data_IF_472816152660
#
_entry.id   IF_472816152660
#
_cell.length_a   1.000
_cell.length_b   1.000
_cell.length_c   1.000
_cell.angle_alpha   90.00
_cell.angle_beta   90.00
_cell.angle_gamma   90.00
#
_symmetry.space_group_name_H-M   'P 1'
#
loop_
_entity.id
_entity.type
_entity.pdbx_description
1 polymer ?
#
# COMPACT_ATOMS: atom_id res chain seq x y z
N UNK A 1 18.79 2.56 -16.33
CA UNK A 1 17.56 2.68 -15.54
C UNK A 1 17.65 3.20 -14.47
N UNK A 2 17.76 2.46 -12.94
CA UNK A 2 17.99 3.44 -11.66
C UNK A 2 18.19 4.42 -11.33
N UNK A 3 19.71 4.62 -12.18
CA UNK A 3 20.29 6.12 -11.65
C UNK A 3 20.05 7.01 -12.52
N UNK A 4 18.55 6.78 -13.59
CA UNK A 4 18.31 7.52 -14.64
C UNK A 4 19.33 7.82 -15.53
N UNK A 5 19.71 7.00 -16.38
CA UNK A 5 20.56 6.82 -17.64
C UNK A 5 20.30 5.54 -18.04
N UNK A 6 20.61 6.48 -19.72
CA UNK A 6 20.63 5.48 -20.79
C UNK A 6 22.16 4.75 -21.79
N UNK A 7 21.94 3.95 -22.13
CA UNK A 7 23.24 4.01 -23.01
C UNK A 7 22.83 4.99 -24.17
N UNK A 8 24.44 5.74 -24.87
CA UNK A 8 23.77 5.74 -26.01
C UNK A 8 23.57 5.59 -26.76
N UNK A 9 22.88 5.69 -27.77
CA UNK A 9 22.62 4.61 -29.21
C UNK A 9 23.54 4.28 -30.03
N UNK A 10 23.95 3.16 -30.40
CA UNK A 10 24.57 2.47 -30.94
C UNK A 10 25.88 2.26 -30.63
N UNK A 11 26.25 2.31 -28.98
CA UNK A 11 27.30 1.89 -28.34
C UNK A 11 27.08 0.39 -28.45
N UNK A 12 28.58 -0.20 -28.53
CA UNK A 12 29.12 -1.69 -27.82
C UNK A 12 29.42 -2.02 -26.43
N UNK A 13 28.86 -3.05 -25.92
CA UNK A 13 29.14 -2.97 -24.57
C UNK A 13 30.99 -2.86 -24.02
N UNK A 14 31.55 -2.45 -23.53
CA UNK A 14 32.44 -2.38 -22.96
C UNK A 14 33.16 -3.73 -22.41
N UNK A 15 32.17 -4.69 -21.82
CA UNK A 15 32.37 -6.07 -21.14
C UNK A 15 31.58 -6.52 -21.28
N UNK A 16 31.44 -7.73 -21.21
CA UNK A 16 30.36 -8.50 -21.14
C UNK A 16 30.97 -9.82 -20.16
N UNK A 17 29.91 -9.73 -18.88
CA UNK A 17 30.35 -10.55 -18.12
C UNK A 17 29.39 -11.65 -17.88
N UNK A 18 28.96 -12.55 -16.96
CA UNK A 18 28.63 -13.55 -16.45
C UNK A 18 27.37 -13.12 -15.58
N UNK A 19 26.31 -13.30 -15.85
CA UNK A 19 24.69 -12.67 -14.98
C UNK A 19 25.07 -13.66 -13.50
N UNK A 20 24.21 -12.86 -12.75
CA UNK A 20 23.18 -13.88 -11.31
C UNK A 20 22.44 -14.76 -12.18
N UNK A 21 23.48 -16.40 -11.66
CA UNK A 21 22.30 -17.33 -11.64
C UNK A 21 20.96 -17.00 -11.59
N UNK A 22 20.30 -17.53 -12.79
CA UNK A 22 18.48 -17.12 -12.57
C UNK A 22 18.18 -18.83 -12.78
N UNK A 23 16.49 -18.84 -12.24
CA UNK A 23 16.03 -19.96 -12.23
C UNK A 23 15.37 -19.85 -13.45
N UNK A 24 14.95 -20.52 -14.42
CA UNK A 24 13.95 -20.97 -15.38
C UNK A 24 13.01 -21.70 -14.91
N UNK A 25 11.43 -21.17 -15.21
CA UNK A 25 10.71 -21.61 -14.64
C UNK A 25 10.16 -22.86 -15.71
N UNK A 26 10.21 -22.45 -16.86
CA UNK A 26 10.12 -23.57 -18.06
C UNK A 26 10.72 -24.94 -18.01
N UNK A 27 12.23 -24.77 -18.25
CA UNK A 27 13.05 -25.80 -18.22
C UNK A 27 13.59 -26.23 -16.96
N UNK A 28 12.91 -25.21 -15.52
CA UNK A 28 13.35 -26.05 -14.22
C UNK A 28 14.65 -25.83 -13.71
N UNK A 29 15.39 -25.52 -14.40
CA UNK A 29 17.27 -25.47 -14.45
C UNK A 29 17.59 -23.94 -14.40
N UNK A 30 18.80 -23.86 -13.19
CA UNK A 30 19.36 -22.68 -13.05
C UNK A 30 20.41 -22.19 -14.05
N UNK A 31 20.08 -21.42 -14.80
CA UNK A 31 20.81 -20.50 -15.92
C UNK A 31 22.56 -19.88 -15.30
N UNK A 32 22.93 -20.36 -15.44
CA UNK A 32 24.54 -19.99 -14.93
C UNK A 32 25.14 -18.32 -15.63
N UNK A 33 25.13 -19.15 -16.87
CA UNK A 33 26.18 -18.61 -17.86
C UNK A 33 25.37 -17.29 -18.83
N UNK A 34 24.14 -16.67 -18.39
CA UNK A 34 23.65 -15.61 -19.15
C UNK A 34 24.72 -14.61 -19.10
N UNK A 35 25.03 -14.02 -20.43
CA UNK A 35 25.94 -12.97 -20.85
C UNK A 35 25.19 -11.58 -20.16
N UNK A 36 25.46 -10.94 -19.54
CA UNK A 36 25.68 -9.48 -19.17
C UNK A 36 26.13 -8.30 -19.63
N UNK A 37 25.97 -7.49 -20.30
CA UNK A 37 26.24 -6.16 -20.77
C UNK A 37 26.77 -5.56 -19.95
N UNK A 38 28.09 -4.87 -19.75
CA UNK A 38 28.24 -3.77 -19.09
C UNK A 38 28.99 -2.19 -19.61
N UNK A 39 28.53 -1.21 -19.44
CA UNK A 39 29.24 0.10 -20.06
C UNK A 39 29.60 0.66 -19.19
N UNK A 40 30.36 1.58 -19.31
CA UNK A 40 31.24 2.58 -18.64
C UNK A 40 30.52 3.85 -18.82
N UNK A 41 30.50 4.70 -17.78
CA UNK A 41 29.98 6.22 -17.32
C UNK A 41 29.76 7.03 -18.82
N UNK A 42 30.72 6.79 -19.46
CA UNK A 42 31.42 7.79 -20.85
C UNK A 42 30.14 7.52 -21.98
N UNK A 43 29.74 5.88 -21.89
CA UNK A 43 28.92 5.29 -23.00
C UNK A 43 27.44 5.75 -22.30
N UNK A 44 27.15 6.18 -21.51
CA UNK A 44 26.07 6.39 -21.23
C UNK A 44 25.53 8.19 -20.83
N UNK A 45 24.01 8.79 -21.52
CA UNK A 45 23.76 9.65 -20.92
C UNK A 45 22.75 9.94 -20.23
N UNK A 46 22.21 11.04 -19.46
CA UNK A 46 20.76 11.05 -18.56
C UNK A 46 19.96 10.71 -19.15
N UNK A 47 18.58 10.14 -18.81
CA UNK A 47 17.49 9.84 -19.03
C UNK A 47 16.70 10.95 -19.21
N UNK A 48 16.19 11.14 -20.33
CA UNK A 48 14.64 12.09 -20.69
C UNK A 48 13.83 10.84 -20.58
N UNK A 49 12.65 11.40 -19.64
CA UNK A 49 11.28 11.27 -19.48
C UNK A 49 10.66 11.47 -20.20
N UNK A 50 9.27 10.53 -21.00
CA UNK A 50 8.51 11.00 -22.01
C UNK A 50 7.51 11.77 -21.91
N UNK A 51 6.86 12.86 -22.59
CA UNK A 51 6.15 13.74 -21.97
C UNK A 51 4.55 13.18 -21.85
N UNK A 52 3.93 13.56 -20.87
CA UNK A 52 2.37 13.12 -21.17
C UNK A 52 1.42 14.00 -22.17
N UNK A 53 0.49 13.64 -23.00
CA UNK A 53 -0.33 13.90 -24.20
C UNK A 53 -1.38 13.69 -23.77
N UNK A 54 -2.51 14.81 -23.74
CA UNK A 54 -3.34 14.63 -23.69
C UNK A 54 -4.46 13.65 -22.22
N UNK A 55 -4.03 14.71 -21.79
CA UNK A 55 -4.10 14.36 -20.04
C UNK A 55 -3.67 12.64 -19.86
N UNK A 56 -2.79 11.97 -20.71
CA UNK A 56 -2.65 10.66 -20.06
C UNK A 56 -1.48 10.48 -19.87
N UNK A 57 -0.92 9.76 -19.05
CA UNK A 57 0.70 9.76 -18.08
C UNK A 57 1.21 8.15 -19.20
N UNK A 58 2.25 8.53 -19.41
CA UNK A 58 3.19 8.10 -20.16
C UNK A 58 3.45 6.34 -19.62
N UNK A 59 3.03 4.99 -19.40
CA UNK A 59 3.29 3.88 -18.63
C UNK A 59 4.47 2.55 -19.05
N UNK A 60 5.01 2.10 -18.52
CA UNK A 60 5.60 0.52 -18.68
C UNK A 60 4.38 -0.09 -19.45
N UNK A 61 4.97 -1.24 -20.02
CA UNK A 61 4.03 -2.79 -20.36
C UNK A 61 3.68 -3.44 -18.91
N UNK A 62 3.84 -2.62 -17.93
CA UNK A 62 3.25 -2.98 -16.09
C UNK A 62 2.27 -2.41 -15.93
N UNK A 63 1.62 -1.18 -16.96
CA UNK A 63 1.11 -0.17 -17.02
C UNK A 63 1.14 1.00 -15.42
N UNK A 64 2.52 0.72 -15.29
CA UNK A 64 3.20 1.64 -14.36
C UNK A 64 3.87 2.83 -14.73
N UNK A 65 4.35 4.16 -13.72
CA UNK A 65 5.78 4.86 -13.83
C UNK A 65 6.73 4.01 -13.35
N UNK A 66 7.44 3.95 -13.46
CA UNK A 66 9.18 4.19 -13.00
C UNK A 66 9.95 5.58 -12.55
N UNK A 67 9.79 5.29 -11.21
CA UNK A 67 9.93 6.72 -11.08
C UNK A 67 11.43 6.62 -9.60
N UNK A 68 12.32 6.05 -10.37
CA UNK A 68 13.83 5.84 -8.95
C UNK A 68 14.08 7.11 -8.64
N UNK A 69 13.93 8.33 -9.18
CA UNK A 69 14.67 9.50 -9.23
C UNK A 69 13.99 10.53 -9.52
N UNK A 70 13.76 11.79 -8.73
CA UNK A 70 13.19 13.11 -9.11
C UNK A 70 12.90 13.66 -10.33
N UNK A 71 14.21 13.48 -11.36
CA UNK A 71 14.07 13.23 -12.63
C UNK A 71 13.67 12.51 -14.09
N UNK A 72 13.36 11.75 -13.26
CA UNK A 72 12.29 10.78 -14.02
C UNK A 72 10.72 11.09 -14.72
N UNK A 73 10.71 12.03 -13.31
CA UNK A 73 8.95 12.36 -13.63
C UNK A 73 8.75 12.86 -15.21
N UNK A 74 7.56 12.60 -15.56
CA UNK A 74 7.15 12.28 -17.55
C UNK A 74 7.06 13.83 -16.86
N UNK A 75 7.56 14.29 -18.44
CA UNK A 75 6.74 16.26 -18.78
C UNK A 75 5.21 16.21 -18.29
N UNK A 76 5.14 17.56 -17.58
CA UNK A 76 3.51 17.73 -17.76
C UNK A 76 2.65 17.28 -16.83
N UNK A 77 3.47 15.92 -16.01
CA UNK A 77 2.93 15.18 -14.56
C UNK A 77 3.16 15.61 -13.28
N UNK A 78 2.77 15.61 -12.53
CA UNK A 78 3.22 15.80 -11.17
C UNK A 78 3.07 14.48 -9.81
N UNK A 79 3.64 15.02 -9.11
CA UNK A 79 4.08 13.51 -8.40
C UNK A 79 2.86 13.41 -6.83
N UNK A 80 2.04 12.83 -6.97
CA UNK A 80 1.33 12.96 -5.47
C UNK A 80 1.36 11.85 -4.36
N UNK A 81 1.78 12.26 -3.38
CA UNK A 81 2.14 11.36 -2.26
C UNK A 81 0.56 11.33 -1.39
N UNK A 82 -0.58 10.68 -1.98
CA UNK A 82 -1.79 10.90 -1.50
C UNK A 82 -2.14 9.52 -1.29
N UNK A 83 -2.47 9.31 0.05
CA UNK A 83 -2.82 7.57 0.36
C UNK A 83 -4.54 7.61 -0.93
N UNK A 84 -4.32 6.45 -1.11
CA UNK A 84 -5.80 5.93 -1.40
C UNK A 84 -6.71 7.05 -2.69
N UNK A 85 -5.63 8.04 -3.40
CA UNK A 85 -5.94 8.70 -4.34
C UNK A 85 -6.44 8.10 -5.90
N UNK A 86 -5.99 7.18 -6.31
CA UNK A 86 -6.73 5.99 -7.25
C UNK A 86 -8.69 5.74 -7.08
N UNK A 87 -8.75 5.64 -5.91
CA UNK A 87 -10.00 5.70 -5.98
C UNK A 87 -10.90 6.78 -5.95
N UNK A 88 -10.45 7.67 -5.63
CA UNK A 88 -11.03 8.88 -6.45
C UNK A 88 -10.67 9.78 -7.36
N UNK A 89 -9.72 9.17 -8.47
CA UNK A 89 -9.36 9.42 -9.54
C UNK A 89 -10.23 8.92 -10.51
N UNK A 90 -10.67 7.57 -9.81
CA UNK A 90 -11.35 6.55 -11.26
C UNK A 90 -12.89 6.51 -10.66
N UNK A 91 -13.51 7.54 -9.39
CA UNK A 91 -14.71 8.30 -9.78
C UNK A 91 -15.38 9.38 -11.07
N UNK A 92 -13.90 10.08 -10.57
CA UNK A 92 -13.79 11.24 -11.47
C UNK A 92 -13.35 10.80 -13.15
N UNK A 93 -12.79 9.83 -13.30
CA UNK A 93 -12.41 9.41 -14.75
C UNK A 93 -11.11 10.20 -15.28
N UNK A 94 -10.14 10.36 -13.88
CA UNK A 94 -8.97 11.13 -14.42
C UNK A 94 -7.89 10.27 -13.92
N UNK A 95 -7.18 10.36 -15.29
CA UNK A 95 -6.11 9.58 -15.38
C UNK A 95 -4.83 9.52 -14.18
N UNK A 96 -4.87 8.19 -13.51
CA UNK A 96 -3.59 8.15 -12.25
C UNK A 96 -3.32 7.18 -12.00
N UNK A 97 -1.69 6.75 -12.10
CA UNK A 97 -1.02 5.48 -12.46
C UNK A 97 0.06 5.47 -11.06
N UNK A 98 -0.04 4.40 -10.65
CA UNK A 98 0.69 3.93 -9.35
C UNK A 98 2.57 4.71 -9.82
N UNK A 99 2.92 5.19 -8.84
CA UNK A 99 4.60 5.61 -9.32
C UNK A 99 5.71 4.29 -8.28
N UNK A 100 6.21 3.80 -9.05
CA UNK A 100 7.19 2.41 -8.66
C UNK A 100 8.49 3.39 -8.58
N UNK A 101 8.41 3.08 -6.57
CA UNK A 101 10.11 4.09 -6.43
C UNK A 101 11.33 3.37 -6.64
N UNK A 102 10.76 1.66 -6.06
CA UNK A 102 11.86 1.17 -5.50
C UNK A 102 11.09 -0.73 -5.67
N UNK A 103 11.94 -1.65 -5.04
CA UNK A 103 11.87 -2.75 -4.73
C UNK A 103 12.12 -3.16 -3.85
N UNK A 104 11.59 -3.53 -3.01
CA UNK A 104 12.04 -4.49 -1.68
C UNK A 104 11.36 -5.53 -1.70
N UNK A 105 12.95 -6.50 -1.28
CA UNK A 105 13.39 -7.98 -1.32
C UNK A 105 12.48 -8.55 0.00
N UNK A 106 11.30 -9.38 0.54
CA UNK A 106 11.20 -9.74 1.23
C UNK A 106 10.12 -10.76 1.13
N UNK A 107 10.26 -11.93 1.84
CA UNK A 107 9.47 -13.44 2.00
C UNK A 107 9.85 -14.12 0.88
N UNK A 108 11.63 -13.84 0.48
CA UNK A 108 12.16 -14.49 -0.14
C UNK A 108 11.91 -14.23 -2.10
N UNK A 109 11.19 -12.96 -1.93
CA UNK A 109 11.00 -12.52 -3.82
C UNK A 109 11.08 -11.49 -3.51
N UNK A 110 11.49 -10.35 -5.00
CA UNK A 110 11.24 -8.97 -4.98
C UNK A 110 9.76 -8.49 -5.36
N UNK A 111 9.79 -7.30 -4.24
CA UNK A 111 8.09 -6.52 -4.86
C UNK A 111 8.65 -5.38 -5.14
N UNK A 112 7.63 -4.74 -6.24
CA UNK A 112 7.96 -3.29 -6.34
C UNK A 112 7.53 -2.47 -5.16
N UNK A 113 8.06 -1.72 -4.96
CA UNK A 113 7.66 -1.02 -4.11
C UNK A 113 6.88 0.20 -4.59
N UNK A 114 5.51 0.95 -4.22
CA UNK A 114 4.63 2.14 -4.77
C UNK A 114 4.69 3.15 -3.97
N UNK A 115 4.88 3.92 -4.48
CA UNK A 115 4.91 5.67 -3.91
C UNK A 115 4.30 6.19 -3.93
N UNK A 116 3.39 6.83 -3.91
CA UNK A 116 2.46 7.97 -4.36
C UNK A 116 1.52 7.65 -5.78
N UNK A 117 1.35 8.22 -6.38
CA UNK A 117 0.75 8.49 -8.10
C UNK A 117 1.23 9.41 -9.09
N UNK A 118 1.63 9.22 -10.23
CA UNK A 118 1.42 10.08 -10.98
C UNK A 118 0.14 10.75 -11.70
N UNK A 119 0.11 12.00 -11.91
CA UNK A 119 -1.25 12.78 -12.67
C UNK A 119 -0.33 13.54 -13.71
N UNK A 120 -1.68 13.75 -14.32
CA UNK A 120 -1.20 15.03 -15.50
C UNK A 120 -1.53 16.59 -14.43
N UNK A 121 -0.51 17.49 -14.88
CA UNK A 121 -0.65 18.30 -14.34
C UNK A 121 -1.97 19.56 -14.51
N UNK A 122 -3.17 19.16 -15.36
CA UNK A 122 -4.00 19.90 -15.42
C UNK A 122 -5.02 19.83 -14.61
N UNK A 123 -4.75 18.45 -14.59
CA UNK A 123 -6.31 17.33 -13.25
C UNK A 123 -5.70 17.23 -11.99
N UNK A 124 -4.69 18.31 -11.81
CA UNK A 124 -3.54 17.53 -9.98
C UNK A 124 -4.75 18.58 -9.44
N UNK A 125 -5.04 19.49 -8.88
CA UNK A 125 -5.82 20.80 -8.06
C UNK A 125 -7.53 19.62 -8.25
N UNK A 126 -7.57 19.82 -9.38
CA UNK A 126 -9.53 19.17 -9.14
C UNK A 126 -9.59 17.62 -8.17
N UNK A 127 -8.80 16.91 -8.81
CA UNK A 127 -8.02 15.95 -7.65
C UNK A 127 -7.74 15.95 -6.31
N UNK A 128 -6.77 16.68 -6.23
CA UNK A 128 -6.34 17.21 -4.49
C UNK A 128 -7.65 17.45 -3.82
N UNK A 129 -8.61 18.53 -4.26
CA UNK A 129 -9.48 18.91 -3.68
C UNK A 129 -10.54 17.91 -3.66
N UNK A 130 -10.79 16.77 -4.64
CA UNK A 130 -12.06 16.13 -4.57
C UNK A 130 -11.35 15.07 -3.49
N UNK A 131 -9.93 14.72 -3.29
CA UNK A 131 -9.38 13.62 -2.53
C UNK A 131 -9.66 14.21 -0.74
N UNK A 132 -9.94 15.37 -0.41
CA UNK A 132 -9.63 16.39 0.80
C UNK A 132 -11.61 15.73 0.83
N UNK A 133 -12.21 16.19 -0.48
CA UNK A 133 -13.55 16.14 0.08
C UNK A 133 -13.94 14.46 0.44
N UNK A 134 -13.54 13.51 -0.40
CA UNK A 134 -13.37 12.37 -0.20
C UNK A 134 -12.89 11.68 1.14
N UNK A 135 -12.11 12.27 1.58
CA UNK A 135 -11.41 12.23 2.93
C UNK A 135 -12.16 12.34 4.52
N UNK A 136 -12.90 13.56 4.21
CA UNK A 136 -13.93 14.19 5.22
C UNK A 136 -15.36 13.52 5.26
N UNK A 137 -15.67 12.81 3.93
CA UNK A 137 -16.67 12.34 3.86
C UNK A 137 -16.37 10.84 4.82
N UNK A 138 -15.13 9.82 4.37
CA UNK A 138 -14.88 9.00 4.95
C UNK A 138 -14.55 9.47 6.82
N UNK A 139 -14.11 10.09 6.94
CA UNK A 139 -13.92 10.55 8.43
C UNK A 139 -15.59 9.94 9.00
N UNK A 140 -16.06 11.29 8.73
CA UNK A 140 -17.63 11.43 9.25
C UNK A 140 -18.54 9.77 9.35
N UNK A 141 -18.49 8.96 7.90
CA UNK A 141 -18.49 7.53 8.13
C UNK A 141 -17.81 6.44 8.91
N UNK A 142 -16.82 6.87 9.68
CA UNK A 142 -15.77 6.15 10.76
C UNK A 142 -16.42 6.40 11.57
N UNK A 143 -16.84 7.37 12.41
CA UNK A 143 -17.35 8.48 13.38
C UNK A 143 -18.87 8.18 13.28
N UNK A 144 -19.51 7.31 12.52
CA UNK A 144 -20.81 6.97 12.91
C UNK A 144 -20.75 5.46 12.51
N UNK A 145 -19.87 5.25 12.29
CA UNK A 145 -19.40 3.21 12.32
C UNK A 145 -19.00 3.18 13.98
N UNK A 146 -18.02 4.06 14.37
CA UNK A 146 -17.65 3.87 15.76
C UNK A 146 -19.34 4.28 16.82
N UNK A 147 -19.60 5.38 16.87
CA UNK A 147 -20.69 5.21 17.65
C UNK A 147 -22.12 4.35 17.17
N UNK A 148 -22.53 3.97 15.87
CA UNK A 148 -23.46 2.73 15.77
C UNK A 148 -22.98 1.02 16.37
N UNK A 149 -21.23 1.58 16.54
CA UNK A 149 -20.74 0.27 17.42
C UNK A 149 -20.44 0.87 18.92
N UNK A 150 -20.68 1.87 19.70
CA UNK A 150 -20.32 1.98 20.96
C UNK A 150 -21.92 1.60 21.31
N UNK A 151 -22.55 2.50 20.52
CA UNK A 151 -24.69 2.11 21.16
C UNK A 151 -25.16 0.92 20.91
N UNK A 152 -24.74 -0.48 20.34
CA UNK A 152 -24.99 -1.38 19.71
C UNK A 152 -24.47 -2.15 20.93
N UNK A 153 -23.40 -1.70 21.39
CA UNK A 153 -22.27 -2.37 22.72
C UNK A 153 -23.00 -2.40 24.07
N UNK A 154 -22.96 -1.21 24.78
CA UNK A 154 -24.04 -0.75 25.54
C UNK A 154 -25.38 -1.13 25.27
N UNK A 155 -26.13 -1.23 24.37
CA UNK A 155 -27.98 -2.06 24.36
C UNK A 155 -27.43 -3.43 24.35
N UNK A 156 -26.68 -4.25 24.02
CA UNK A 156 -25.88 -5.73 24.18
C UNK A 156 -25.74 -5.94 25.61
N UNK A 157 -25.12 -4.72 26.10
CA UNK A 157 -24.60 -4.55 27.62
C UNK A 157 -26.05 -5.15 29.21
N UNK A 158 -26.53 -3.97 29.03
CA UNK A 158 -27.94 -3.19 29.32
C UNK A 158 -28.87 -4.29 29.14
N UNK A 159 -28.84 -5.17 27.60
CA UNK A 159 -29.83 -6.25 27.44
C UNK A 159 -29.33 -7.72 28.59
N UNK A 160 -28.12 -7.78 28.57
CA UNK A 160 -27.43 -8.76 29.32
C UNK A 160 -27.47 -8.51 31.02
N UNK A 161 -27.79 -7.72 30.95
CA UNK A 161 -27.89 -7.47 33.10
C UNK A 161 -28.89 -7.76 32.90
N UNK A 162 -30.05 -7.14 32.51
CA UNK A 162 -31.38 -7.31 32.31
C UNK A 162 -31.96 -8.25 32.47
N UNK A 163 -31.55 -9.71 31.26
CA UNK A 163 -31.45 -10.87 31.68
C UNK A 163 -31.21 -12.05 32.18
N UNK A 164 -30.11 -11.48 33.04
CA UNK A 164 -29.10 -12.08 34.47
C UNK A 164 -30.06 -11.89 35.06
N UNK A 165 -30.44 -10.34 35.63
CA UNK A 165 -31.19 -10.25 36.93
C UNK A 165 -32.80 -10.81 36.64
N UNK A 166 -33.14 -11.01 35.22
CA UNK A 166 -34.52 -11.68 35.56
C UNK A 166 -34.12 -13.49 35.72
N UNK A 167 -33.53 -14.07 34.97
CA UNK A 167 -32.94 -15.22 35.38
C UNK A 167 -32.92 -15.27 37.02
N UNK A 168 -31.73 -14.49 37.59
CA UNK A 168 -31.70 -14.68 39.44
C UNK A 168 -33.29 -14.65 39.98
N UNK A 169 -34.42 -13.60 39.50
CA UNK A 169 -35.49 -13.40 40.23
C UNK A 169 -36.48 -14.57 40.02
N UNK A 170 -36.01 -15.41 38.57
CA UNK A 170 -37.21 -16.30 38.30
C UNK A 170 -36.57 -17.60 38.83
N UNK A 171 -35.18 -17.96 38.96
CA UNK A 171 -34.72 -18.85 39.22
C UNK A 171 -33.81 -19.19 40.41
N UNK A 172 -34.34 -18.14 41.22
CA UNK A 172 -33.24 -17.65 42.89
C UNK A 172 -33.23 -19.30 43.45
N UNK A 173 -32.12 -20.16 42.41
CA UNK A 173 -31.20 -21.48 43.14
C UNK A 173 -30.98 -20.42 44.78
N UNK A 174 -30.93 -20.74 45.79
CA UNK A 174 -30.66 -19.99 47.00
C UNK A 174 -29.09 -20.93 46.99
N UNK A 175 -28.47 -20.17 47.09
CA UNK A 175 -26.75 -20.27 47.40
C UNK A 175 -26.51 -21.44 47.25
N UNK A 176 -25.86 -22.02 46.37
CA UNK A 176 -25.33 -23.44 46.46
C UNK A 176 -23.91 -23.18 47.54
N UNK A 177 -24.67 -23.79 48.74
CA UNK A 177 -23.44 -24.49 49.60
C UNK A 177 -22.30 -24.88 48.85
N UNK A 178 -21.10 -24.26 49.60
CA UNK A 178 -19.41 -25.00 48.82
C UNK A 178 -19.72 -26.38 48.63
N UNK A 179 -19.21 -26.73 47.47
CA UNK A 179 -18.83 -28.08 47.29
C UNK A 179 -19.02 -28.36 45.66
N UNK A 180 -17.77 -28.81 44.88
CA UNK A 180 -18.39 -30.17 43.79
C UNK A 180 -17.91 -29.89 42.60
N UNK A 181 -17.02 -29.75 41.95
CA UNK A 181 -16.95 -30.29 40.80
C UNK A 181 -17.74 -30.64 39.23
N UNK A 182 -17.33 -29.97 38.63
CA UNK A 182 -16.94 -30.41 37.62
C UNK A 182 -16.85 -29.87 35.38
N UNK A 183 -15.35 -30.40 35.28
CA UNK A 183 -14.81 -30.15 33.27
C UNK A 183 -15.79 -29.38 32.64
N UNK A 184 -14.86 -28.21 32.37
CA UNK A 184 -15.37 -27.54 31.04
C UNK A 184 -14.22 -27.73 29.75
N UNK A 185 -14.84 -28.15 29.28
CA UNK A 185 -13.78 -28.26 27.85
C UNK A 185 -13.36 -26.84 27.65
N UNK A 186 -11.83 -26.53 27.58
CA UNK A 186 -11.33 -25.92 26.83
C UNK A 186 -11.46 -25.55 25.46
N UNK A 187 -12.23 -24.98 24.83
CA UNK A 187 -12.55 -24.19 23.62
C UNK A 187 -11.41 -22.44 23.70
N UNK A 188 -10.42 -23.28 23.02
CA UNK A 188 -8.78 -22.10 22.62
C UNK A 188 -9.67 -21.00 22.10
N UNK A 189 -10.00 -19.86 23.35
CA UNK A 189 -9.99 -18.62 22.54
C UNK A 189 -8.78 -17.72 21.85
N UNK A 190 -9.06 -17.81 20.85
CA UNK A 190 -8.16 -16.93 20.15
C UNK A 190 -7.91 -15.59 20.69
N UNK A 191 -6.73 -15.24 20.91
CA UNK A 191 -6.45 -14.02 21.56
C UNK A 191 -7.06 -13.25 20.42
N UNK A 192 -7.60 -12.15 21.08
CA UNK A 192 -8.34 -11.21 20.12
C UNK A 192 -7.12 -9.71 20.14
N UNK A 193 -6.03 -9.58 19.24
CA UNK A 193 -4.94 -9.23 18.78
C UNK A 193 -5.49 -7.80 19.07
N UNK A 194 -5.26 -6.92 20.26
CA UNK A 194 -5.31 -5.52 20.08
C UNK A 194 -4.81 -5.04 18.87
N UNK A 195 -5.25 -4.65 17.80
CA UNK A 195 -4.29 -3.69 17.01
C UNK A 195 -4.37 -2.52 17.23
N UNK A 196 -3.03 -2.01 18.43
CA UNK A 196 -3.54 -0.58 18.66
C UNK A 196 -2.74 0.14 17.19
N UNK A 197 -3.31 0.59 16.21
CA UNK A 197 -3.13 1.40 15.01
C UNK A 197 -2.33 2.60 15.45
N UNK A 198 -0.85 2.66 15.23
CA UNK A 198 -0.01 3.15 15.64
C UNK A 198 0.04 4.44 14.31
N UNK A 199 -0.89 5.73 14.58
CA UNK A 199 -0.66 6.41 13.73
C UNK A 199 0.52 6.76 13.12
N UNK A 200 1.23 7.07 12.22
CA UNK A 200 2.36 7.49 12.03
C UNK A 200 2.06 8.83 12.28
N UNK A 201 2.68 9.69 12.68
CA UNK A 201 3.19 10.83 12.78
C UNK A 201 4.21 11.73 11.65
N UNK A 202 3.99 11.76 10.14
CA UNK A 202 4.73 11.90 9.56
C UNK A 202 5.65 14.29 10.35
N UNK A 203 6.87 13.57 10.83
CA UNK A 203 7.42 14.60 11.33
C UNK A 203 8.65 15.51 9.81
N UNK A 204 7.89 15.92 9.58
CA UNK A 204 8.22 17.34 8.79
C UNK A 204 10.09 17.67 9.62
N UNK A 205 11.11 17.10 9.19
CA UNK A 205 12.35 17.76 9.43
C UNK A 205 12.56 18.86 8.10
N UNK A 206 11.94 19.70 8.70
CA UNK A 206 13.13 20.89 7.91
C UNK A 206 14.75 21.28 8.84
N UNK A 207 15.52 21.06 7.79
CA UNK A 207 16.85 21.02 7.89
C UNK A 207 17.40 22.47 7.36
N UNK A 208 17.66 23.09 8.18
CA UNK A 208 18.51 24.46 7.30
C UNK A 208 20.13 23.82 7.43
#
# INVERSE_FOLDING_TARGET
MKEAKQVKPAQQPYKIVKARPKYDKLSGKVITDLPLEVFGIWQVEDYIPPTAENGVVPRNAYGNVELFKPCMLPKGTVHLQLAGLNKVARKMGIDCVPAVVGFDFHSGWNHPTYDGFVVCEEQSEALVAAWFQDQEEQEKKELEKIEKRVYGNWRKLIKGLLIRERLKKRYDYGEPSSQGDSKGKKRKQKAAKFVTKKRRICSNSESD
#
